data_IF_568740714964
#
_entry.id   IF_568740714964
#
_cell.length_a   1.000
_cell.length_b   1.000
_cell.length_c   1.000
_cell.angle_alpha   90.00
_cell.angle_beta   90.00
_cell.angle_gamma   90.00
#
_symmetry.space_group_name_H-M   'P 1'
#
loop_
_entity.id
_entity.type
_entity.pdbx_description
1 polymer ?
#
# COMPACT_ATOMS: atom_id res chain seq x y z
N UNK A 1 -43.38 -12.52 -15.29
CA UNK A 1 -42.69 -12.95 -15.74
C UNK A 1 -41.05 -12.21 -15.58
N UNK A 2 -41.09 -12.08 -14.21
CA UNK A 2 -39.93 -11.10 -13.80
C UNK A 2 -38.78 -11.47 -13.87
N UNK A 3 -37.64 -11.26 -14.58
CA UNK A 3 -36.40 -11.81 -14.37
C UNK A 3 -35.38 -10.75 -13.93
N UNK A 4 -35.43 -11.54 -12.27
CA UNK A 4 -34.38 -11.41 -11.47
C UNK A 4 -32.82 -11.35 -12.03
N UNK A 5 -32.79 -10.41 -12.73
CA UNK A 5 -31.03 -9.97 -13.08
C UNK A 5 -30.32 -10.21 -11.97
N UNK A 6 -29.85 -11.59 -11.63
CA UNK A 6 -29.22 -11.64 -10.72
C UNK A 6 -27.27 -10.99 -10.88
N UNK A 7 -27.31 -9.69 -10.48
CA UNK A 7 -25.68 -8.89 -10.73
C UNK A 7 -25.07 -10.25 -10.16
N UNK A 8 -24.49 -11.02 -10.93
CA UNK A 8 -23.15 -11.66 -10.24
C UNK A 8 -22.14 -10.41 -9.77
N UNK A 9 -21.85 -10.75 -8.75
CA UNK A 9 -20.84 -9.78 -7.82
C UNK A 9 -19.13 -10.38 -8.39
N UNK A 10 -19.04 -9.58 -9.18
CA UNK A 10 -17.49 -9.78 -9.58
C UNK A 10 -16.14 -9.81 -8.62
N UNK A 11 -15.68 -10.93 -8.64
CA UNK A 11 -14.21 -11.10 -7.66
C UNK A 11 -13.74 -9.87 -7.95
N UNK A 12 -12.73 -9.98 -7.65
CA UNK A 12 -10.85 -9.33 -7.27
C UNK A 12 -10.13 -9.27 -8.47
N UNK A 13 -10.73 -10.49 -8.91
CA UNK A 13 -9.60 -10.73 -10.44
C UNK A 13 -10.50 -10.34 -11.59
N UNK A 14 -11.63 -11.08 -11.82
CA UNK A 14 -12.58 -9.86 -12.54
C UNK A 14 -12.94 -7.97 -12.75
N UNK A 15 -12.75 -7.45 -11.58
CA UNK A 15 -12.25 -6.46 -11.28
C UNK A 15 -11.14 -6.18 -12.35
N UNK A 16 -9.90 -6.58 -11.43
CA UNK A 16 -8.57 -6.49 -12.62
C UNK A 16 -8.53 -6.87 -13.92
N UNK A 17 -9.28 -7.68 -14.01
CA UNK A 17 -9.28 -7.98 -15.67
C UNK A 17 -9.73 -6.24 -16.35
N UNK A 18 -11.00 -6.06 -15.89
CA UNK A 18 -11.59 -5.12 -16.26
C UNK A 18 -10.46 -3.64 -16.11
N UNK A 19 -10.05 -3.52 -15.46
CA UNK A 19 -9.36 -2.25 -14.97
C UNK A 19 -8.22 -2.44 -16.11
N UNK A 20 -7.30 -3.76 -16.50
CA UNK A 20 -6.37 -3.73 -17.04
C UNK A 20 -6.88 -3.22 -18.86
N UNK A 21 -8.07 -3.04 -18.91
CA UNK A 21 -9.02 -2.05 -20.11
C UNK A 21 -9.89 -1.19 -19.89
N UNK A 22 -10.30 -1.24 -19.09
CA UNK A 22 -11.41 -0.27 -18.79
C UNK A 22 -11.15 1.17 -17.96
N UNK A 23 -9.82 0.84 -17.52
CA UNK A 23 -9.65 2.47 -16.57
C UNK A 23 -9.42 3.86 -17.29
N UNK A 24 -9.74 4.73 -16.68
CA UNK A 24 -9.07 6.27 -17.69
C UNK A 24 -7.77 6.99 -17.62
N UNK A 25 -6.95 6.14 -16.67
CA UNK A 25 -5.34 6.08 -16.45
C UNK A 25 -4.66 4.97 -17.03
N UNK A 26 -4.19 5.22 -18.29
CA UNK A 26 -3.41 4.38 -18.89
C UNK A 26 -2.05 3.81 -18.12
N UNK A 27 -1.39 4.70 -17.21
CA UNK A 27 -0.61 3.87 -16.59
C UNK A 27 -1.69 3.08 -15.61
N UNK A 28 -2.65 2.92 -15.41
CA UNK A 28 -3.24 2.38 -14.51
C UNK A 28 -3.77 1.06 -14.83
N UNK A 29 -3.85 1.08 -16.36
CA UNK A 29 -4.48 0.21 -17.52
C UNK A 29 -2.98 -0.75 -17.23
N UNK A 30 -1.77 -0.44 -17.72
CA UNK A 30 -0.62 -1.08 -17.76
C UNK A 30 -0.01 -1.81 -16.59
N UNK A 31 -0.47 -1.34 -15.46
CA UNK A 31 -0.01 -1.45 -14.10
C UNK A 31 -0.86 -2.78 -13.53
N UNK A 32 -2.53 -2.62 -14.05
CA UNK A 32 -3.53 -3.84 -13.74
C UNK A 32 -3.36 -5.33 -14.92
N UNK A 33 -2.62 -4.65 -15.79
CA UNK A 33 -2.64 -6.12 -17.01
C UNK A 33 -1.13 -6.37 -16.80
N UNK A 34 -0.09 -6.11 -15.63
CA UNK A 34 0.82 -6.58 -15.43
C UNK A 34 0.57 -7.93 -14.02
N UNK A 35 -0.96 -7.87 -13.19
CA UNK A 35 -1.23 -8.87 -12.11
C UNK A 35 -0.97 -9.74 -12.56
N UNK A 36 -0.37 -10.89 -12.10
CA UNK A 36 -0.40 -12.40 -11.76
C UNK A 36 -1.10 -12.89 -10.32
N UNK A 37 -1.72 -13.67 -10.29
CA UNK A 37 -1.86 -14.49 -9.03
C UNK A 37 -1.13 -15.82 -8.21
N UNK A 38 -0.33 -15.32 -7.73
CA UNK A 38 -0.31 -16.18 -6.59
C UNK A 38 -0.32 -17.26 -5.78
N UNK A 39 0.10 -18.50 -5.69
CA UNK A 39 -0.33 -19.12 -4.75
C UNK A 39 1.02 -18.74 -3.76
N UNK A 40 0.69 -18.55 -2.34
CA UNK A 40 1.23 -18.25 -1.78
C UNK A 40 1.43 -19.63 -0.17
N UNK A 41 2.57 -20.04 0.10
CA UNK A 41 3.00 -20.42 1.31
C UNK A 41 1.56 -20.45 2.10
N UNK A 42 1.30 -21.13 3.11
CA UNK A 42 0.52 -21.15 3.98
C UNK A 42 -0.51 -20.42 4.17
N UNK A 43 -1.15 -19.94 2.58
CA UNK A 43 -2.49 -18.94 2.41
C UNK A 43 -3.27 -20.39 1.62
N UNK A 44 -4.35 -20.30 1.34
CA UNK A 44 -5.23 -20.90 0.43
C UNK A 44 -5.82 -19.60 -0.64
N UNK A 45 -6.13 -20.24 -1.69
CA UNK A 45 -6.53 -19.29 -3.12
C UNK A 45 -5.04 -18.53 -3.77
N UNK A 46 -5.36 -17.52 -4.64
CA UNK A 46 -4.12 -17.06 -5.50
C UNK A 46 -4.76 -15.59 -5.21
N UNK A 47 -3.25 -14.58 -5.09
CA UNK A 47 -2.72 -13.45 -4.77
C UNK A 47 -2.56 -12.92 -5.89
N UNK A 48 -3.56 -11.31 -5.94
CA UNK A 48 -3.08 -10.63 -6.55
C UNK A 48 -1.40 -9.82 -6.69
N UNK A 49 -0.43 -10.06 -7.27
CA UNK A 49 1.01 -9.29 -7.59
C UNK A 49 1.07 -8.34 -8.72
N UNK A 50 0.78 -7.33 -8.44
CA UNK A 50 1.53 -6.86 -9.96
C UNK A 50 2.76 -6.79 -10.00
N UNK A 51 3.34 -7.55 -11.53
CA UNK A 51 4.91 -7.47 -11.34
C UNK A 51 5.31 -6.82 -13.02
N UNK A 52 6.55 -6.03 -12.86
CA UNK A 52 6.75 -4.92 -13.55
C UNK A 52 8.51 -4.58 -13.38
N UNK A 53 9.07 -5.29 -14.92
CA UNK A 53 10.71 -4.50 -15.20
C UNK A 53 11.06 -6.32 -14.76
N UNK A 54 12.71 -5.77 -14.99
CA UNK A 54 13.57 -6.54 -14.14
C UNK A 54 14.47 -6.44 -13.24
N UNK A 55 15.22 -6.90 -12.50
CA UNK A 55 16.54 -6.83 -11.96
C UNK A 55 16.52 -7.12 -10.31
N UNK A 56 16.90 -6.47 -9.56
CA UNK A 56 16.86 -6.99 -8.35
C UNK A 56 15.28 -6.34 -7.76
N UNK A 57 15.05 -7.58 -6.93
CA UNK A 57 13.73 -7.27 -6.46
C UNK A 57 13.41 -6.10 -5.49
N UNK A 58 12.13 -5.08 -5.85
CA UNK A 58 11.87 -3.92 -5.13
C UNK A 58 9.96 -4.37 -4.51
N UNK A 59 10.05 -4.62 -3.08
CA UNK A 59 8.69 -5.14 -2.93
C UNK A 59 7.94 -3.25 -2.55
N UNK A 60 6.81 -3.19 -3.00
CA UNK A 60 6.12 -1.93 -2.70
C UNK A 60 4.85 -2.39 -2.11
N UNK A 61 4.47 -1.49 -0.92
CA UNK A 61 3.05 -1.57 -0.03
C UNK A 61 2.50 -0.48 0.17
N UNK A 62 0.62 -0.41 -0.15
CA UNK A 62 0.18 0.30 -0.33
C UNK A 62 -0.28 0.47 0.87
N UNK A 63 -1.10 2.09 1.19
CA UNK A 63 -1.13 2.73 2.23
C UNK A 63 -2.94 1.71 2.73
N UNK A 64 -3.46 2.48 3.74
CA UNK A 64 -4.88 1.71 4.42
C UNK A 64 -5.52 2.12 2.92
N UNK A 65 -6.82 1.35 3.24
CA UNK A 65 -7.81 1.27 1.95
C UNK A 65 -7.96 1.55 0.49
N UNK A 66 -6.46 1.10 -0.09
CA UNK A 66 -5.97 1.45 -1.09
C UNK A 66 -5.37 0.12 -1.85
N UNK A 67 -5.17 0.13 -3.00
CA UNK A 67 -4.24 -1.06 -3.80
C UNK A 67 -3.34 -1.13 -4.27
N UNK A 68 -2.68 -1.66 -5.47
CA UNK A 68 -1.23 -1.46 -6.04
C UNK A 68 -1.56 -0.67 -6.89
N UNK A 69 -2.79 -0.17 -7.47
CA UNK A 69 -2.50 1.15 -8.12
C UNK A 69 -2.13 2.40 -7.76
N UNK A 70 -1.85 2.42 -6.56
CA UNK A 70 -1.28 3.56 -5.91
C UNK A 70 -0.36 3.92 -6.48
N UNK A 71 0.43 2.75 -6.58
CA UNK A 71 2.31 3.11 -7.42
C UNK A 71 2.49 3.26 -9.07
N UNK A 72 0.95 3.59 -9.51
CA UNK A 72 0.60 3.24 -11.13
C UNK A 72 1.84 4.53 -11.44
N UNK A 73 2.10 6.04 -10.80
CA UNK A 73 2.64 6.46 -10.98
C UNK A 73 4.39 7.30 -11.15
N UNK A 74 4.35 5.45 -9.73
CA UNK A 74 6.30 5.31 -9.69
C UNK A 74 6.43 4.44 -10.33
N UNK A 75 5.96 3.54 -10.97
CA UNK A 75 6.60 2.52 -11.82
C UNK A 75 7.18 2.71 -13.08
N UNK A 76 6.95 3.64 -13.68
CA UNK A 76 7.79 3.48 -14.74
C UNK A 76 8.91 4.12 -14.64
N UNK A 77 9.20 4.91 -13.46
CA UNK A 77 10.58 5.55 -12.91
C UNK A 77 11.66 4.42 -12.22
N UNK A 78 10.90 3.20 -11.77
CA UNK A 78 11.96 2.10 -11.02
C UNK A 78 11.87 0.89 -11.64
N UNK A 79 10.93 0.51 -12.91
CA UNK A 79 10.35 -0.77 -13.38
C UNK A 79 11.82 -0.67 -14.18
N UNK A 80 12.39 0.06 -15.10
CA UNK A 80 13.55 0.14 -15.62
C UNK A 80 15.19 -0.41 -15.06
N UNK A 81 14.89 -0.40 -13.95
CA UNK A 81 16.16 -0.93 -12.73
C UNK A 81 15.93 -1.87 -11.83
N UNK A 82 14.69 -2.24 -11.87
CA UNK A 82 14.42 -3.30 -10.99
C UNK A 82 12.61 -4.10 -11.42
N UNK A 83 13.06 -5.12 -10.90
CA UNK A 83 12.00 -6.19 -10.71
C UNK A 83 10.88 -5.56 -9.35
N UNK A 84 9.47 -4.78 -9.79
CA UNK A 84 8.74 -4.47 -9.32
C UNK A 84 7.48 -5.61 -8.57
N UNK A 85 7.08 -5.69 -7.35
CA UNK A 85 6.19 -6.65 -6.79
C UNK A 85 5.84 -5.63 -6.06
N UNK A 86 4.07 -5.65 -6.44
CA UNK A 86 3.54 -4.99 -5.80
C UNK A 86 2.35 -5.70 -5.54
N UNK A 87 1.98 -6.34 -4.06
CA UNK A 87 1.00 -6.91 -3.94
C UNK A 87 -0.13 -6.19 -3.72
N UNK A 88 -1.60 -6.61 -3.75
CA UNK A 88 -1.91 -5.75 -3.00
C UNK A 88 -2.53 -6.13 -1.27
N UNK A 89 -2.51 -5.45 -0.08
CA UNK A 89 -1.93 -6.50 1.01
C UNK A 89 -3.72 -7.25 1.21
N UNK A 90 -3.43 -8.12 2.54
CA UNK A 90 -4.33 -8.80 3.05
C UNK A 90 -5.90 -8.28 3.91
N UNK A 91 -6.82 -8.23 2.88
CA UNK A 91 -7.92 -7.63 2.94
C UNK A 91 -8.22 -6.05 2.55
N UNK A 92 -7.07 -6.07 1.47
CA UNK A 92 -7.07 -4.80 0.82
C UNK A 92 -7.10 -4.97 -0.81
N UNK A 93 -7.33 -4.34 -1.14
CA UNK A 93 -7.53 -3.80 -2.54
C UNK A 93 -8.11 -4.96 -3.23
N UNK A 94 -7.75 -5.79 -4.26
CA UNK A 94 -8.30 -6.44 -5.08
C UNK A 94 -8.08 -8.44 -4.23
N UNK A 95 -7.58 -8.24 -3.33
CA UNK A 95 -7.17 -9.33 -2.30
C UNK A 95 -8.06 -10.44 -2.12
N UNK A 96 -8.41 -11.95 -2.40
CA UNK A 96 -9.18 -12.69 -1.51
C UNK A 96 -9.84 -11.98 -0.15
N UNK A 97 -10.46 -12.54 0.63
CA UNK A 97 -11.69 -11.74 1.56
C UNK A 97 -12.17 -13.34 2.09
N UNK A 98 -11.52 -14.26 2.42
CA UNK A 98 -12.26 -15.97 3.07
C UNK A 98 -13.12 -15.12 4.54
N UNK A 99 -14.00 -15.71 4.23
CA UNK A 99 -14.91 -15.69 5.63
C UNK A 99 -14.50 -15.62 7.00
N UNK A 100 -13.48 -16.58 7.33
CA UNK A 100 -12.27 -16.95 8.58
C UNK A 100 -11.34 -16.27 8.78
N UNK A 101 -10.80 -15.48 7.47
CA UNK A 101 -9.84 -14.57 7.08
C UNK A 101 -9.21 -13.32 8.36
N UNK A 102 -7.90 -13.74 8.94
CA UNK A 102 -7.49 -12.99 10.03
C UNK A 102 -7.30 -11.35 9.24
N UNK A 103 -7.90 -10.52 9.31
CA UNK A 103 -7.79 -9.24 8.95
C UNK A 103 -7.08 -8.34 9.77
N UNK A 104 -6.32 -8.79 10.92
CA UNK A 104 -5.47 -8.12 11.86
C UNK A 104 -3.76 -7.74 11.53
N UNK A 105 -3.48 -6.79 11.50
CA UNK A 105 -1.90 -6.94 11.23
C UNK A 105 -1.15 -8.26 11.01
N UNK A 106 -1.73 -8.91 12.57
CA UNK A 106 -0.82 -10.12 12.21
C UNK A 106 -0.96 -10.94 10.52
N UNK A 107 -2.32 -11.16 9.93
CA UNK A 107 -2.79 -11.52 8.74
C UNK A 107 -2.00 -10.97 8.18
N UNK A 108 -1.80 -9.50 7.59
CA UNK A 108 -1.44 -8.99 6.44
C UNK A 108 -0.05 -9.26 6.45
N UNK A 109 0.82 -9.65 7.68
CA UNK A 109 2.51 -10.03 8.00
C UNK A 109 2.16 -11.20 7.31
N UNK A 110 1.69 -12.24 7.76
CA UNK A 110 1.20 -13.32 7.29
C UNK A 110 1.50 -14.13 5.72
N UNK A 111 0.64 -13.06 5.27
CA UNK A 111 0.26 -12.60 3.59
C UNK A 111 2.03 -12.47 3.13
N UNK A 112 2.29 -11.67 3.15
CA UNK A 112 3.77 -10.95 3.09
C UNK A 112 5.12 -12.09 3.47
N UNK A 113 4.96 -12.61 4.36
CA UNK A 113 5.55 -14.03 4.85
C UNK A 113 5.84 -14.80 3.48
N UNK A 114 4.18 -15.38 3.46
CA UNK A 114 3.76 -16.53 2.25
C UNK A 114 4.39 -15.48 1.20
N UNK A 115 4.27 -14.48 0.45
CA UNK A 115 4.86 -13.61 -0.21
C UNK A 115 6.25 -13.19 -1.04
N UNK A 116 7.32 -13.27 0.15
CA UNK A 116 8.60 -13.58 0.35
C UNK A 116 8.91 -15.21 0.28
N UNK A 117 8.51 -16.07 0.65
CA UNK A 117 9.17 -17.42 0.59
C UNK A 117 8.91 -17.73 -0.68
N UNK A 118 7.51 -17.17 -1.75
CA UNK A 118 7.07 -17.63 -2.62
C UNK A 118 8.04 -16.58 -3.78
N UNK A 119 8.28 -15.72 -3.59
CA UNK A 119 9.74 -15.02 -3.95
C UNK A 119 11.04 -15.70 -3.63
N UNK A 120 11.50 -16.04 -2.88
CA UNK A 120 12.50 -16.60 -2.32
C UNK A 120 12.97 -17.91 -3.36
N UNK A 121 12.12 -18.47 -3.53
CA UNK A 121 11.85 -19.77 -4.91
C UNK A 121 11.68 -19.44 -6.20
N UNK A 122 11.64 -17.93 -6.55
CA UNK A 122 11.94 -17.08 -8.00
C UNK A 122 12.88 -16.58 -8.22
N UNK A 123 13.33 -15.97 -7.33
CA UNK A 123 14.53 -14.44 -7.14
C UNK A 123 14.78 -14.81 -5.99
N UNK A 124 16.30 -15.69 -5.22
CA UNK A 124 16.97 -15.63 -4.63
C UNK A 124 17.70 -14.41 -4.12
N UNK A 125 17.19 -14.36 -3.15
CA UNK A 125 18.17 -12.39 -2.47
C UNK A 125 17.54 -11.81 -1.75
N UNK A 126 18.22 -10.80 -1.38
CA UNK A 126 18.01 -9.35 -1.05
C UNK A 126 16.89 -8.62 -1.51
N UNK A 127 15.65 -8.11 -0.68
CA UNK A 127 14.13 -7.37 -1.46
C UNK A 127 14.62 -5.96 -0.94
N UNK A 128 14.29 -4.86 -1.52
CA UNK A 128 14.11 -3.51 -1.46
C UNK A 128 13.13 -3.68 -0.88
N UNK A 129 12.11 -2.50 0.35
CA UNK A 129 11.11 -1.49 0.69
C UNK A 129 10.62 -0.33 0.35
N UNK A 130 9.69 -0.66 -0.34
CA UNK A 130 8.88 0.61 -0.35
C UNK A 130 7.74 0.49 0.34
N UNK A 131 7.72 1.36 1.57
CA UNK A 131 5.83 1.62 2.16
C UNK A 131 5.17 2.93 2.46
N UNK A 132 4.57 3.24 1.98
CA UNK A 132 3.64 4.52 1.93
C UNK A 132 2.46 3.98 2.66
N UNK A 133 2.19 5.30 3.82
CA UNK A 133 1.18 5.64 4.92
C UNK A 133 1.40 4.07 5.63
N UNK A 134 -0.12 3.77 6.01
CA UNK A 134 0.24 1.84 6.48
C UNK A 134 1.20 1.30 5.97
N UNK A 135 1.21 1.08 4.75
CA UNK A 135 2.45 0.32 3.91
C UNK A 135 3.49 0.54 4.84
N UNK A 136 4.30 1.79 5.02
CA UNK A 136 5.22 2.01 5.85
C UNK A 136 5.50 1.19 7.18
N UNK A 137 4.36 1.63 8.21
CA UNK A 137 4.45 0.16 9.11
C UNK A 137 4.09 -1.06 9.36
N UNK A 138 3.63 -1.41 8.10
CA UNK A 138 3.75 -2.96 7.38
C UNK A 138 5.51 -3.19 6.98
N UNK A 139 6.07 -2.16 6.30
CA UNK A 139 7.43 -2.28 5.99
C UNK A 139 8.28 -2.21 7.49
N UNK A 140 8.21 -1.56 8.11
CA UNK A 140 8.97 -1.85 8.88
C UNK A 140 8.84 -2.93 9.96
N UNK A 141 7.48 -3.47 10.36
CA UNK A 141 7.11 -5.08 11.10
C UNK A 141 8.06 -5.77 10.44
N UNK A 142 7.62 -6.07 9.10
CA UNK A 142 7.96 -6.92 7.62
C UNK A 142 9.73 -6.93 8.12
N UNK A 143 10.33 -5.70 7.84
CA UNK A 143 11.78 -5.86 7.96
C UNK A 143 12.59 -6.26 9.39
N UNK A 144 11.98 -6.04 10.60
CA UNK A 144 12.07 -6.43 11.81
C UNK A 144 11.96 -8.57 12.01
N UNK A 145 10.84 -8.93 11.08
CA UNK A 145 10.89 -10.42 11.14
C UNK A 145 11.31 -10.77 10.28
N UNK A 146 11.75 -10.13 9.07
CA UNK A 146 12.83 -10.55 8.15
C UNK A 146 14.35 -10.04 7.64
N UNK A 147 15.29 -10.10 8.61
CA UNK A 147 16.02 -9.29 8.73
C UNK A 147 17.04 -9.38 7.79
N UNK A 148 17.00 -11.00 7.81
CA UNK A 148 18.18 -11.61 6.39
C UNK A 148 17.78 -11.10 5.53
N UNK A 149 16.26 -11.08 4.73
CA UNK A 149 15.63 -10.94 3.58
C UNK A 149 15.38 -9.18 2.91
N UNK A 150 15.24 -8.87 4.05
CA UNK A 150 15.10 -6.91 3.36
C UNK A 150 16.59 -6.70 3.55
N UNK A 151 16.84 -6.00 2.41
CA UNK A 151 17.89 -5.10 2.32
C UNK A 151 17.84 -3.83 2.98
N UNK A 152 17.16 -2.53 2.13
CA UNK A 152 16.78 -1.48 2.93
C UNK A 152 15.32 -1.53 2.92
N UNK A 153 14.92 0.15 3.52
CA UNK A 153 13.57 0.58 3.20
C UNK A 153 13.54 2.11 2.97
N UNK A 154 12.35 2.19 2.30
CA UNK A 154 12.11 3.72 1.80
C UNK A 154 10.45 4.03 2.39
N UNK A 155 10.24 5.05 3.58
CA UNK A 155 9.26 5.12 3.84
C UNK A 155 8.64 6.26 3.11
N UNK A 156 7.49 5.93 2.56
CA UNK A 156 6.55 7.25 2.09
C UNK A 156 5.28 8.05 3.17
N UNK A 157 5.42 9.10 3.57
CA UNK A 157 4.48 9.21 5.10
C UNK A 157 4.18 8.81 5.71
N UNK A 158 4.73 7.59 6.39
CA UNK A 158 4.52 6.72 7.26
C UNK A 158 3.71 6.78 8.15
N UNK A 159 2.51 5.81 8.27
CA UNK A 159 2.04 6.04 9.16
C UNK A 159 1.62 4.85 10.17
N UNK A 160 1.46 5.10 12.06
CA UNK A 160 1.33 4.38 12.42
C UNK A 160 2.58 4.01 13.56
N UNK A 161 3.59 4.73 12.78
CA UNK A 161 5.02 4.71 13.68
C UNK A 161 4.95 5.01 15.28
N UNK A 162 3.78 5.62 15.49
CA UNK A 162 3.74 6.20 17.05
C UNK A 162 2.45 5.63 17.45
N UNK A 163 2.22 6.06 18.79
CA UNK A 163 1.27 5.34 19.64
C UNK A 163 0.40 3.87 19.91
N UNK A 164 -0.35 3.36 19.70
CA UNK A 164 -0.84 2.51 20.34
C UNK A 164 -1.83 1.94 19.72
N UNK A 165 -2.52 0.87 19.14
CA UNK A 165 -3.32 0.00 18.39
C UNK A 165 -4.81 0.52 19.52
N UNK A 166 -6.14 0.84 18.74
CA UNK A 166 -6.87 1.35 19.31
C UNK A 166 -8.07 0.56 18.37
N UNK A 167 -8.20 -0.37 19.21
CA UNK A 167 -9.67 -0.98 18.69
C UNK A 167 -10.93 -0.20 18.58
N UNK A 168 -11.86 -0.37 17.40
CA UNK A 168 -13.14 0.60 17.14
C UNK A 168 -13.76 -0.87 17.88
N UNK A 169 -15.32 -0.16 18.45
CA UNK A 169 -16.19 -0.62 19.19
C UNK A 169 -16.84 -1.37 18.02
N UNK A 170 -17.71 -2.58 17.87
CA UNK A 170 -19.11 -2.73 17.02
C UNK A 170 -19.48 -1.86 15.85
N UNK A 171 -19.81 -1.02 16.65
CA UNK A 171 -21.03 -0.21 16.29
C UNK A 171 -19.80 1.28 15.32
N UNK A 172 -19.01 1.69 15.99
CA UNK A 172 -18.26 2.57 15.10
C UNK A 172 -17.34 2.02 13.93
N UNK A 173 -17.16 0.84 14.11
CA UNK A 173 -16.63 0.13 12.89
C UNK A 173 -17.73 0.12 11.83
N UNK A 174 -18.73 0.09 11.90
CA UNK A 174 -19.32 -0.27 10.88
C UNK A 174 -19.93 1.23 10.57
N UNK A 175 -20.13 2.26 10.86
CA UNK A 175 -20.37 3.68 10.84
C UNK A 175 -19.16 4.40 10.15
N UNK A 176 -17.51 3.97 11.00
CA UNK A 176 -16.44 4.13 9.83
C UNK A 176 -16.37 4.24 8.21
N UNK A 177 -16.73 2.67 8.41
CA UNK A 177 -16.83 1.87 6.74
C UNK A 177 -17.35 2.41 5.84
N UNK A 178 -19.00 2.91 6.85
CA UNK A 178 -19.99 3.36 5.79
C UNK A 178 -19.66 4.60 5.69
N UNK A 179 -19.31 5.22 6.03
CA UNK A 179 -18.72 6.74 5.93
C UNK A 179 -17.38 6.77 4.77
N UNK A 180 -16.36 6.07 4.78
CA UNK A 180 -15.56 5.56 3.79
C UNK A 180 -16.13 5.42 3.09
N UNK A 181 -17.24 4.81 2.04
CA UNK A 181 -17.81 4.97 1.02
C UNK A 181 -18.44 5.74 0.56
N UNK A 182 -18.88 6.44 1.01
CA UNK A 182 -19.44 7.77 1.07
C UNK A 182 -18.47 8.49 -0.62
N UNK A 183 -19.24 8.74 -1.78
CA UNK A 183 -18.45 9.23 -3.02
C UNK A 183 -17.88 10.96 -2.46
N UNK A 184 -18.44 11.18 -1.61
CA UNK A 184 -18.27 12.41 -0.85
C UNK A 184 -17.32 12.99 0.23
N UNK A 185 -16.67 11.65 0.70
CA UNK A 185 -15.76 11.12 1.50
C UNK A 185 -15.07 10.79 1.23
N UNK A 186 -14.85 10.10 -0.19
CA UNK A 186 -14.01 9.43 -1.06
C UNK A 186 -12.96 11.12 -1.93
N UNK A 187 -13.71 11.74 -2.18
CA UNK A 187 -13.20 12.83 -2.96
C UNK A 187 -12.79 13.70 -2.04
N UNK A 188 -13.36 13.80 -0.46
CA UNK A 188 -12.57 14.96 0.12
C UNK A 188 -11.12 14.15 1.20
N UNK A 189 -11.45 12.66 1.18
CA UNK A 189 -9.90 12.01 1.24
C UNK A 189 -8.95 12.42 0.01
N UNK A 190 -9.15 12.40 -1.15
CA UNK A 190 -8.29 12.44 -2.45
C UNK A 190 -7.95 13.84 -2.40
N UNK A 191 -8.43 15.20 -2.08
CA UNK A 191 -8.61 16.29 -2.56
C UNK A 191 -7.35 16.45 -1.08
N UNK A 192 -7.29 16.17 0.31
CA UNK A 192 -6.47 16.14 1.70
C UNK A 192 -5.19 15.25 0.93
N UNK A 193 -5.20 14.11 0.20
CA UNK A 193 -3.98 13.37 -0.33
C UNK A 193 -2.83 14.08 -0.72
N UNK A 194 -3.34 14.99 -1.58
CA UNK A 194 -2.17 15.61 -3.15
C UNK A 194 -2.17 16.98 -2.31
N UNK A 195 -0.97 17.10 -3.01
CA UNK A 195 -0.36 18.67 -2.60
C UNK A 195 -1.13 20.11 -3.42
N UNK A 196 -2.04 19.58 -4.67
CA UNK A 196 -2.77 20.30 -5.73
C UNK A 196 -3.68 19.44 -6.06
N UNK A 197 -4.98 19.41 -5.31
CA UNK A 197 -5.84 19.15 -5.19
C UNK A 197 -6.77 19.11 -6.45
N UNK A 198 -6.85 20.58 -7.07
CA UNK A 198 -7.42 20.63 -8.44
C UNK A 198 -6.16 20.67 -9.48
N UNK A 199 -5.04 20.38 -9.37
CA UNK A 199 -4.65 19.81 -10.72
C UNK A 199 -3.98 18.81 -10.71
N UNK A 200 -4.36 18.15 -9.80
CA UNK A 200 -4.04 16.17 -9.84
C UNK A 200 -5.20 15.50 -9.88
N UNK A 201 -7.04 16.08 -8.89
CA UNK A 201 -7.51 15.08 -9.16
C UNK A 201 -8.54 15.25 -10.31
N UNK A 202 -8.75 14.30 -11.23
CA UNK A 202 -9.04 14.72 -12.15
C UNK A 202 -10.42 12.95 -12.17
N UNK A 203 -11.39 12.65 -13.06
CA UNK A 203 -11.75 11.31 -13.12
C UNK A 203 -10.99 10.04 -13.03
N UNK A 204 -9.93 9.89 -13.29
CA UNK A 204 -9.18 8.91 -13.58
C UNK A 204 -8.78 8.60 -12.00
N UNK A 205 -8.61 9.95 -11.21
CA UNK A 205 -7.61 9.31 -9.39
C UNK A 205 -8.69 8.97 -8.95
N UNK A 206 -10.29 9.93 -9.69
CA UNK A 206 -11.43 9.56 -8.40
C UNK A 206 -11.63 7.72 -9.02
N UNK A 207 -11.75 7.31 -9.81
CA UNK A 207 -11.67 5.91 -10.51
C UNK A 207 -11.37 4.39 -9.78
N UNK A 208 -9.49 5.57 -9.63
CA UNK A 208 -8.54 4.55 -9.35
C UNK A 208 -8.98 4.15 -7.67
N UNK A 209 -9.05 5.71 -6.72
CA UNK A 209 -9.56 5.21 -5.46
C UNK A 209 -10.53 4.90 -5.02
N UNK A 210 -11.36 4.12 -5.78
CA UNK A 210 -12.50 4.03 -5.41
C UNK A 210 -13.33 2.31 -5.90
N UNK A 211 -12.06 2.15 -7.18
CA UNK A 211 -12.79 0.17 -7.81
C UNK A 211 -12.44 -0.26 -6.77
N UNK A 212 -11.97 -0.31 -6.00
CA UNK A 212 -11.35 -1.87 -5.34
C UNK A 212 -12.36 -1.60 -3.94
N UNK A 213 -13.37 -0.88 -3.69
CA UNK A 213 -14.45 -0.68 -2.84
C UNK A 213 -15.47 -1.78 -3.80
N UNK A 214 -15.78 -2.30 -4.37
CA UNK A 214 -16.20 -3.26 -5.36
C UNK A 214 -16.00 -4.63 -5.64
N UNK A 215 -14.40 -4.79 -4.65
CA UNK A 215 -14.43 -6.10 -4.24
C UNK A 215 -15.15 -6.85 -3.05
N UNK A 216 -15.76 -7.95 -3.12
CA UNK A 216 -16.35 -8.71 -2.21
C UNK A 216 -15.98 -9.03 -1.00
N UNK A 217 -16.35 -8.34 0.17
CA UNK A 217 -15.97 -8.15 1.17
C UNK A 217 -15.59 -7.26 1.86
N UNK A 218 -15.28 -6.60 0.75
CA UNK A 218 -14.48 -4.71 1.08
C UNK A 218 -14.69 -4.24 2.71
N UNK A 219 -16.03 -4.19 3.06
CA UNK A 219 -16.62 -3.62 4.30
C UNK A 219 -16.22 -4.33 5.27
N UNK A 220 -16.62 -6.00 5.16
CA UNK A 220 -16.06 -6.88 6.70
C UNK A 220 -14.78 -6.75 6.32
N UNK A 221 -13.82 -7.10 5.66
CA UNK A 221 -12.41 -7.02 5.99
C UNK A 221 -11.87 -5.64 6.60
N UNK A 222 -12.30 -4.78 5.78
CA UNK A 222 -12.32 -3.16 6.66
C UNK A 222 -12.59 -3.08 8.29
N UNK A 223 -13.81 -3.44 8.58
CA UNK A 223 -14.06 -3.54 9.93
C UNK A 223 -13.51 -4.16 10.86
N UNK A 224 -12.93 -5.40 10.53
CA UNK A 224 -12.37 -6.40 11.14
C UNK A 224 -10.83 -6.11 11.31
N UNK A 225 -10.48 -4.95 10.55
CA UNK A 225 -9.13 -4.59 10.31
C UNK A 225 -8.86 -3.60 11.68
N UNK A 226 -10.37 -2.58 11.63
CA UNK A 226 -10.12 -1.60 12.16
C UNK A 226 -10.79 -1.96 13.69
N UNK A 227 -11.60 -3.21 13.88
CA UNK A 227 -11.21 -4.00 15.74
C UNK A 227 -10.39 -4.30 16.16
N UNK A 228 -9.07 -4.21 15.29
CA UNK A 228 -7.85 -4.81 15.92
C UNK A 228 -6.72 -3.90 16.17
N UNK A 229 -7.42 -2.55 16.12
CA UNK A 229 -6.68 -1.59 16.19
C UNK A 229 -5.78 -0.73 15.19
N UNK A 230 -5.68 -1.76 14.04
CA UNK A 230 -4.70 -1.47 13.09
C UNK A 230 -3.08 -1.47 13.57
N UNK A 231 -2.41 -0.79 12.53
CA UNK A 231 -0.76 -0.53 12.69
C UNK A 231 -0.59 1.03 13.20
N UNK A 232 -0.58 0.35 14.92
CA UNK A 232 0.30 1.46 15.43
C UNK A 232 1.35 1.54 16.51
N UNK A 233 2.44 1.72 17.13
CA UNK A 233 3.64 2.18 17.11
C UNK A 233 4.40 0.91 17.06
N UNK A 234 4.65 1.04 15.81
CA UNK A 234 5.38 0.12 14.92
C UNK A 234 6.66 0.41 15.09
N UNK A 235 6.79 2.18 15.25
CA UNK A 235 8.85 2.47 14.84
C UNK A 235 9.63 1.53 15.91
N UNK A 236 9.14 1.44 17.17
CA UNK A 236 10.24 1.10 17.63
C UNK A 236 10.14 -0.32 18.53
N UNK A 237 11.11 -1.11 18.60
CA UNK A 237 12.48 -0.75 17.62
C UNK A 237 12.36 -0.39 16.38
N UNK A 238 13.54 0.51 16.38
CA UNK A 238 13.43 0.34 14.54
C UNK A 238 14.43 -0.52 13.94
N UNK A 239 14.04 -1.07 12.46
CA UNK A 239 14.31 -2.44 12.08
C UNK A 239 15.97 -1.79 11.89
N UNK A 240 16.85 -3.12 11.90
CA UNK A 240 18.59 -2.84 11.92
C UNK A 240 19.01 -2.61 10.25
N UNK A 241 18.13 -2.46 9.56
CA UNK A 241 17.90 -2.35 7.95
C UNK A 241 17.88 -0.88 7.75
N UNK A 242 18.77 -0.41 6.85
CA UNK A 242 18.97 0.89 6.48
C UNK A 242 17.60 1.47 5.59
N UNK A 243 17.32 2.64 6.68
CA UNK A 243 16.09 3.68 6.52
C UNK A 243 15.83 4.81 6.41
N UNK A 244 15.36 5.14 5.30
CA UNK A 244 15.20 6.31 4.42
C UNK A 244 13.55 6.68 4.57
N UNK A 245 13.12 7.75 5.26
CA UNK A 245 11.70 8.53 5.27
C UNK A 245 11.62 10.02 4.42
N UNK A 246 10.14 9.73 3.39
CA UNK A 246 10.00 11.27 3.13
C UNK A 246 8.40 11.45 3.05
N UNK A 247 8.36 13.26 3.20
CA UNK A 247 7.43 12.80 4.31
C UNK A 247 6.80 14.26 3.38
N UNK A 248 5.39 14.69 2.82
CA UNK A 248 5.65 15.92 1.81
C UNK A 248 4.78 16.98 3.15
N UNK A 249 5.47 18.33 2.51
CA UNK A 249 5.27 19.45 3.33
C UNK A 249 3.91 19.83 3.82
N UNK A 250 3.03 19.50 2.57
CA UNK A 250 1.79 19.68 2.38
C UNK A 250 0.49 18.27 3.11
N UNK A 251 1.40 17.71 3.95
CA UNK A 251 -0.26 16.52 4.17
C UNK A 251 -0.80 16.85 4.96
N UNK A 252 -1.92 16.61 4.71
CA UNK A 252 -3.11 17.29 5.37
C UNK A 252 -4.22 15.82 5.81
N UNK A 253 -3.29 14.38 5.44
CA UNK A 253 -4.27 13.56 5.73
C UNK A 253 -3.56 12.96 7.91
N UNK A 254 -2.41 13.17 7.15
CA UNK A 254 -1.41 12.40 8.57
C UNK A 254 -1.30 14.18 9.86
N UNK A 255 -1.62 13.73 11.26
CA UNK A 255 -1.84 15.43 11.45
C UNK A 255 -0.01 15.40 12.27
N UNK A 256 0.19 16.96 12.66
CA UNK A 256 1.16 17.69 12.96
C UNK A 256 2.00 16.67 13.90
N UNK A 257 1.09 16.38 15.21
CA UNK A 257 1.75 15.85 16.37
C UNK A 257 2.33 13.85 15.91
N UNK A 258 1.85 13.49 14.40
CA UNK A 258 2.11 12.61 14.01
C UNK A 258 3.24 12.85 13.31
N UNK A 259 3.54 13.72 12.51
CA UNK A 259 4.80 14.28 11.43
C UNK A 259 5.76 14.11 12.71
N UNK A 260 5.44 15.29 13.58
CA UNK A 260 6.80 15.58 15.26
C UNK A 260 7.06 13.99 15.54
N UNK A 261 6.29 13.66 15.76
CA UNK A 261 6.58 12.14 16.47
C UNK A 261 7.35 11.03 15.65
N UNK A 262 7.21 10.92 13.97
CA UNK A 262 7.82 10.27 13.17
C UNK A 262 9.64 10.82 12.98
N UNK A 263 9.12 12.21 13.06
CA UNK A 263 10.40 12.94 13.19
C UNK A 263 11.68 13.23 14.22
N UNK A 264 10.68 12.87 15.27
CA UNK A 264 11.73 12.30 16.43
C UNK A 264 12.35 11.15 16.88
N UNK A 265 11.38 9.93 16.29
CA UNK A 265 12.25 8.59 16.11
C UNK A 265 12.81 8.67 15.62
N UNK A 266 12.77 9.40 13.74
CA UNK A 266 14.07 9.07 12.70
C UNK A 266 14.63 9.74 12.41
N UNK A 267 14.88 11.38 12.98
CA UNK A 267 16.10 12.12 12.89
C UNK A 267 16.11 12.31 11.75
N UNK A 268 17.84 12.64 11.47
CA UNK A 268 17.84 13.02 9.84
C UNK A 268 17.88 12.00 8.75
N UNK A 269 17.03 10.61 9.09
CA UNK A 269 16.43 9.39 8.11
C UNK A 269 15.07 10.29 7.66
N UNK A 270 14.62 10.82 8.12
CA UNK A 270 13.45 11.73 7.59
C UNK A 270 13.21 13.37 7.04
N UNK A 271 13.33 13.16 5.51
CA UNK A 271 13.04 13.87 4.85
C UNK A 271 12.16 14.86 4.38
N UNK A 272 11.96 15.78 4.49
CA UNK A 272 10.38 16.85 4.10
C UNK A 272 10.92 16.87 2.11
N UNK A 273 9.32 16.82 1.84
CA UNK A 273 9.33 17.14 0.47
C UNK A 273 8.44 18.00 0.29
N UNK A 274 8.62 19.55 -0.10
CA UNK A 274 7.96 20.66 -0.65
C UNK A 274 7.45 20.25 -2.11
N UNK A 275 5.95 20.81 -1.97
CA UNK A 275 5.03 20.38 -3.22
C UNK A 275 4.14 19.35 -2.99
N UNK A 276 4.48 18.93 -1.82
CA UNK A 276 4.34 17.10 -2.24
C UNK A 276 3.47 16.93 -0.69
N UNK A 277 1.88 16.39 -0.92
CA UNK A 277 0.98 15.99 0.20
C UNK A 277 0.97 14.54 0.48
N UNK A 278 0.35 13.77 1.34
CA UNK A 278 0.23 12.69 1.74
C UNK A 278 1.12 11.40 0.81
N UNK A 279 0.98 11.48 -0.74
CA UNK A 279 1.35 10.27 -1.43
C UNK A 279 2.59 11.07 -2.46
N UNK A 280 4.04 10.97 -1.83
CA UNK A 280 4.82 11.54 -2.31
C UNK A 280 5.21 10.51 -3.74
N UNK A 281 4.79 9.19 -3.62
CA UNK A 281 4.71 8.38 -4.95
C UNK A 281 3.79 8.95 -5.79
N UNK A 282 3.07 9.56 -5.86
CA UNK A 282 1.86 10.31 -6.56
C UNK A 282 2.22 11.86 -7.21
N UNK A 283 2.08 12.65 -5.81
CA UNK A 283 2.99 14.24 -6.36
C UNK A 283 4.57 14.14 -6.96
N UNK A 284 5.26 13.24 -6.49
CA UNK A 284 6.50 13.54 -6.76
C UNK A 284 7.20 12.08 -7.42
N UNK A 285 7.13 11.55 -7.99
CA UNK A 285 7.35 10.15 -8.52
C UNK A 285 8.76 9.92 -8.87
N UNK A 286 9.16 11.08 -9.23
CA UNK A 286 10.58 11.02 -9.87
C UNK A 286 11.74 11.22 -9.02
N UNK A 287 11.08 11.97 -7.55
CA UNK A 287 11.98 12.18 -6.22
C UNK A 287 11.73 11.02 -5.21
N UNK A 288 10.96 10.63 -5.40
CA UNK A 288 10.92 9.03 -4.84
C UNK A 288 11.46 7.97 -5.10
N UNK A 289 11.80 8.11 -6.79
CA UNK A 289 12.96 6.72 -7.71
C UNK A 289 14.34 7.64 -7.08
N UNK A 290 14.59 9.34 -7.40
CA UNK A 290 15.88 9.30 -7.42
C UNK A 290 16.26 8.78 -5.93
N UNK A 291 15.23 9.22 -4.84
CA UNK A 291 15.33 9.05 -3.72
C UNK A 291 16.25 7.52 -3.21
N UNK A 292 14.82 6.69 -3.88
CA UNK A 292 15.29 5.00 -3.95
C UNK A 292 16.98 4.68 -4.31
N UNK A 293 16.87 4.99 -5.29
CA UNK A 293 18.38 4.68 -5.68
C UNK A 293 19.26 5.20 -5.40
N UNK A 294 19.66 6.61 -4.87
CA UNK A 294 20.87 7.03 -4.00
C UNK A 294 20.58 6.12 -2.48
N UNK A 295 19.71 5.96 -2.08
CA UNK A 295 19.41 4.56 -0.86
C UNK A 295 20.11 3.42 -1.51
N UNK A 296 19.74 2.84 -1.97
CA UNK A 296 20.00 1.48 -2.24
C UNK A 296 21.36 1.28 -2.74
N UNK A 297 22.00 2.15 -3.44
CA UNK A 297 23.46 2.49 -3.81
C UNK A 297 24.16 2.52 -2.74
N UNK A 298 23.93 3.29 -1.86
CA UNK A 298 24.38 3.86 -0.40
C UNK A 298 24.96 2.45 0.63
N UNK A 299 23.88 1.18 0.53
CA UNK A 299 24.00 0.42 1.17
C UNK A 299 24.13 -0.75 0.43
N UNK A 300 24.34 -0.75 -1.10
CA UNK A 300 25.20 -1.87 -1.33
C UNK A 300 26.71 -1.78 -1.18
N UNK A 301 27.00 -0.91 -1.00
CA UNK A 301 28.84 -0.59 -0.84
C UNK A 301 28.68 -0.85 1.09
N UNK A 302 28.01 -1.15 2.06
CA UNK A 302 28.39 -1.10 3.17
C UNK A 302 28.36 -2.73 3.44
#
# INVERSE_FOLDING_TARGET
MSGSSTRTSLDGRDLVTRAATGLLDPLGRSLAAAVQWWDLPGLEGQWPVAVVGEGPPLLLLHGFDSSFLEFRRLVPHLAPHHQLLIPDLYGFGFSPRPAGGNYAPSGVLHHLQGLLARLEERSPGPVGLIGASMGGSVAVELARRQATRIQCLLLLAPAGLDGRPRPLPPLLDGLGVRLLSLPAVRRGLCRSAFADPEGSIGPAEREIASLHLQTPGWADSLRRFARSGGFAGCGEPLPSQPLLALWGAQDRILRPPQKRAAQALLGDRLREVEGCGHLPHLDRPDLVAATWSEHAATTATR
#
